data_IF_879003132435
#
_entry.id   IF_879003132435
#
_cell.length_a   1.000
_cell.length_b   1.000
_cell.length_c   1.000
_cell.angle_alpha   90.00
_cell.angle_beta   90.00
_cell.angle_gamma   90.00
#
_symmetry.space_group_name_H-M   'P 1'
#
loop_
_entity.id
_entity.type
_entity.pdbx_description
1 polymer ?
#
# COMPACT_ATOMS: atom_id res chain seq x y z
N UNK A 1 -1.29 -14.40 -12.68
CA UNK A 1 -1.52 -15.96 -12.57
C UNK A 1 -0.26 -15.39 -11.20
N UNK A 2 -0.81 -16.08 -9.89
CA UNK A 2 -0.07 -16.30 -9.12
C UNK A 2 0.56 -17.41 -8.97
N UNK A 3 1.80 -17.57 -9.17
CA UNK A 3 3.21 -18.47 -9.33
C UNK A 3 3.63 -18.60 -8.11
N UNK A 4 4.39 -19.65 -7.70
CA UNK A 4 5.52 -19.91 -6.73
C UNK A 4 6.41 -19.25 -7.07
N UNK A 5 7.47 -18.37 -6.55
CA UNK A 5 8.79 -17.81 -6.20
C UNK A 5 9.83 -18.97 -7.00
N UNK A 6 9.70 -19.94 -6.69
CA UNK A 6 10.54 -21.10 -6.62
C UNK A 6 10.65 -21.92 -7.91
N UNK A 7 8.96 -21.72 -9.20
CA UNK A 7 9.17 -22.20 -10.10
C UNK A 7 9.32 -21.25 -11.10
N UNK A 8 8.80 -20.01 -10.92
CA UNK A 8 9.14 -18.86 -11.44
C UNK A 8 11.03 -18.86 -11.36
N UNK A 9 12.09 -18.84 -10.75
CA UNK A 9 13.37 -18.76 -10.48
C UNK A 9 13.58 -20.04 -11.13
N UNK A 10 13.14 -21.17 -11.17
CA UNK A 10 13.61 -22.32 -12.01
C UNK A 10 14.06 -22.47 -13.21
N UNK A 11 12.74 -21.76 -13.69
CA UNK A 11 12.11 -21.77 -15.18
C UNK A 11 12.99 -20.63 -15.46
N UNK A 12 13.03 -19.47 -15.28
CA UNK A 12 14.27 -18.23 -15.64
C UNK A 12 15.53 -18.29 -15.57
N UNK A 13 16.19 -19.24 -14.68
CA UNK A 13 17.13 -19.96 -14.56
C UNK A 13 17.42 -20.48 -16.36
N UNK A 14 16.67 -21.71 -16.14
CA UNK A 14 16.82 -22.56 -17.42
C UNK A 14 16.71 -22.06 -18.53
N UNK A 15 16.13 -20.70 -18.79
CA UNK A 15 15.81 -19.82 -20.46
C UNK A 15 16.94 -19.29 -20.05
N UNK A 16 17.90 -18.58 -19.22
CA UNK A 16 19.03 -17.43 -19.00
C UNK A 16 20.41 -18.97 -19.32
N UNK A 17 20.38 -20.07 -19.09
CA UNK A 17 20.87 -20.76 -19.11
C UNK A 17 20.69 -21.74 -20.81
N UNK A 18 20.33 -21.18 -22.02
CA UNK A 18 20.37 -21.35 -22.93
C UNK A 18 19.05 -22.32 -23.59
N UNK A 19 18.14 -22.49 -22.85
CA UNK A 19 16.79 -23.30 -22.86
C UNK A 19 15.57 -22.65 -23.32
N UNK A 20 14.75 -23.20 -24.42
CA UNK A 20 13.52 -23.13 -25.18
C UNK A 20 12.65 -22.45 -24.14
N UNK A 21 12.61 -21.58 -24.92
CA UNK A 21 10.90 -21.06 -23.49
C UNK A 21 9.74 -21.67 -23.74
N UNK A 22 9.43 -22.75 -24.94
CA UNK A 22 8.11 -23.53 -25.02
C UNK A 22 8.62 -24.77 -24.35
N UNK A 23 10.21 -25.26 -24.05
CA UNK A 23 10.63 -26.36 -23.25
C UNK A 23 10.64 -26.46 -21.81
N UNK A 24 11.20 -24.58 -21.68
CA UNK A 24 10.59 -24.51 -19.77
C UNK A 24 9.17 -24.75 -19.56
N UNK A 25 8.47 -24.22 -20.29
CA UNK A 25 6.71 -24.31 -20.20
C UNK A 25 6.58 -25.61 -19.94
N UNK A 26 6.75 -26.66 -21.11
CA UNK A 26 6.40 -28.20 -20.56
C UNK A 26 7.00 -29.19 -19.35
N UNK A 27 8.30 -28.44 -19.18
CA UNK A 27 9.06 -29.11 -18.20
C UNK A 27 8.39 -28.60 -16.50
N UNK A 28 8.30 -26.99 -16.54
CA UNK A 28 7.87 -26.91 -15.38
C UNK A 28 6.35 -26.76 -15.02
N UNK A 29 5.74 -27.31 -16.09
CA UNK A 29 4.09 -27.53 -16.26
C UNK A 29 3.28 -25.89 -15.64
N UNK A 30 4.43 -24.91 -16.59
CA UNK A 30 3.36 -23.48 -16.52
C UNK A 30 3.26 -23.22 -18.13
N UNK A 31 2.20 -22.45 -18.09
CA UNK A 31 1.28 -21.91 -19.71
C UNK A 31 2.96 -20.71 -20.26
N UNK A 32 2.92 -21.08 -21.41
CA UNK A 32 3.93 -20.57 -22.49
C UNK A 32 3.79 -19.02 -21.96
N UNK A 33 2.52 -18.85 -22.36
CA UNK A 33 2.58 -17.09 -22.09
C UNK A 33 2.82 -16.26 -21.07
N UNK A 34 2.73 -17.04 -19.75
CA UNK A 34 3.46 -17.25 -18.33
C UNK A 34 5.09 -17.07 -18.32
N UNK A 35 5.65 -17.83 -19.35
CA UNK A 35 7.52 -17.47 -19.28
C UNK A 35 7.58 -16.11 -20.41
N UNK A 36 6.91 -16.39 -21.41
CA UNK A 36 7.28 -14.95 -22.22
C UNK A 36 7.20 -13.36 -21.56
N UNK A 37 5.81 -13.61 -20.09
CA UNK A 37 5.55 -12.42 -19.77
C UNK A 37 6.85 -12.26 -18.93
N UNK A 38 7.48 -13.24 -18.11
CA UNK A 38 8.91 -13.19 -17.13
C UNK A 38 9.81 -13.02 -17.88
N UNK A 39 10.06 -13.23 -18.90
CA UNK A 39 11.31 -12.68 -20.06
C UNK A 39 10.89 -11.61 -20.48
N UNK A 40 9.78 -10.79 -20.42
CA UNK A 40 9.88 -9.19 -20.88
C UNK A 40 9.59 -8.46 -19.79
N UNK A 41 9.77 -8.62 -18.12
CA UNK A 41 9.97 -8.28 -17.18
C UNK A 41 11.76 -8.08 -16.88
N UNK A 42 12.01 -6.61 -16.28
CA UNK A 42 13.72 -6.29 -16.86
C UNK A 42 13.39 -6.79 -14.75
N UNK A 43 12.86 -7.35 -14.00
CA UNK A 43 13.03 -8.30 -12.93
C UNK A 43 12.45 -9.49 -13.44
N UNK A 44 12.41 -10.55 -13.88
CA UNK A 44 12.04 -11.73 -13.77
C UNK A 44 11.56 -12.67 -13.00
N UNK A 45 12.29 -12.09 -11.49
CA UNK A 45 11.45 -12.74 -10.14
C UNK A 45 10.74 -11.89 -9.25
N UNK A 46 10.75 -10.66 -9.78
CA UNK A 46 9.73 -9.64 -8.94
C UNK A 46 8.19 -10.27 -9.59
N UNK A 47 7.81 -10.62 -8.55
CA UNK A 47 6.27 -10.67 -8.64
C UNK A 47 5.81 -9.18 -8.25
N UNK A 48 5.16 -8.23 -8.74
CA UNK A 48 4.35 -7.17 -8.67
C UNK A 48 2.90 -7.12 -8.51
N UNK A 49 2.44 -7.43 -7.20
CA UNK A 49 0.84 -6.99 -6.72
C UNK A 49 0.17 -6.01 -7.79
N UNK A 50 -0.85 -6.48 -8.17
CA UNK A 50 -1.48 -5.53 -9.42
C UNK A 50 -2.60 -4.72 -8.33
N UNK A 51 -2.06 -3.84 -7.94
CA UNK A 51 -3.37 -3.06 -6.66
C UNK A 51 -2.39 -1.43 -6.50
N UNK A 52 -3.15 -0.84 -6.12
CA UNK A 52 -2.92 1.23 -5.59
C UNK A 52 -2.53 0.83 -4.87
N UNK A 53 -0.72 1.04 -4.87
CA UNK A 53 0.30 1.12 -4.09
C UNK A 53 0.08 2.26 -2.89
N UNK A 54 -0.61 3.40 -3.54
CA UNK A 54 -0.56 4.82 -2.59
C UNK A 54 -2.35 5.05 -2.31
N UNK A 55 -2.75 5.43 -0.96
CA UNK A 55 -3.78 6.12 -1.23
C UNK A 55 -4.37 7.02 -2.35
N UNK A 56 -5.14 7.27 -2.56
CA UNK A 56 -5.99 7.91 -3.59
C UNK A 56 -6.53 9.82 -3.43
N UNK A 57 -6.73 9.45 -1.56
CA UNK A 57 -7.49 10.90 -1.37
C UNK A 57 -6.44 11.37 -0.51
N UNK A 58 -5.28 11.37 0.10
CA UNK A 58 -4.63 11.71 0.56
C UNK A 58 -3.20 11.35 0.46
N UNK A 59 -2.22 12.15 0.53
CA UNK A 59 -0.63 12.69 -0.33
C UNK A 59 0.06 12.08 1.23
N UNK A 60 1.07 11.27 1.34
CA UNK A 60 1.54 10.72 2.35
C UNK A 60 2.14 11.73 2.80
N UNK A 61 2.95 12.70 2.16
CA UNK A 61 3.83 14.18 2.60
C UNK A 61 3.14 14.78 2.88
N UNK A 62 1.57 15.29 2.91
CA UNK A 62 1.28 16.50 2.83
C UNK A 62 0.85 16.23 4.60
N UNK A 63 -0.03 14.87 4.57
CA UNK A 63 0.10 14.30 5.88
C UNK A 63 1.09 14.55 7.16
N UNK A 64 2.52 14.52 6.50
CA UNK A 64 3.45 14.03 7.34
C UNK A 64 3.72 15.87 7.61
N UNK A 65 3.95 16.70 6.66
CA UNK A 65 4.19 17.93 6.78
C UNK A 65 2.86 18.76 7.82
N UNK A 66 1.56 18.28 7.80
CA UNK A 66 0.31 18.55 8.67
C UNK A 66 1.03 17.82 10.14
N UNK A 67 1.45 16.71 9.94
CA UNK A 67 1.61 16.55 11.29
C UNK A 67 2.88 16.99 12.14
N UNK A 68 3.40 17.57 11.32
CA UNK A 68 5.04 18.49 11.83
C UNK A 68 4.48 19.84 12.38
N UNK A 69 3.46 20.10 11.26
CA UNK A 69 3.04 21.43 12.07
C UNK A 69 1.77 21.87 13.15
N UNK A 70 1.20 21.06 13.22
CA UNK A 70 -0.03 20.69 13.90
C UNK A 70 0.64 19.32 15.10
N UNK A 71 0.95 19.10 15.80
CA UNK A 71 1.36 18.20 16.38
C UNK A 71 0.40 17.99 17.56
N UNK A 72 -0.63 19.24 17.94
CA UNK A 72 -1.82 18.84 19.22
C UNK A 72 -2.60 18.58 18.27
N UNK A 73 -3.04 18.24 17.01
CA UNK A 73 -4.17 17.94 16.57
C UNK A 73 -4.41 16.62 16.54
N UNK A 74 -5.94 16.47 17.13
CA UNK A 74 -6.70 15.06 16.80
C UNK A 74 -6.69 14.50 15.68
N UNK A 75 -7.15 13.00 15.24
CA UNK A 75 -7.04 12.53 14.47
C UNK A 75 -8.75 13.66 13.64
N UNK A 76 -9.44 13.45 14.18
CA UNK A 76 -10.97 14.20 13.93
C UNK A 76 -10.62 14.90 13.15
N UNK A 77 -9.79 16.54 14.06
CA UNK A 77 -9.46 17.53 13.30
C UNK A 77 -8.87 17.61 12.08
N UNK A 78 -7.67 16.49 11.82
CA UNK A 78 -7.16 15.99 10.69
C UNK A 78 -8.08 16.01 9.46
N UNK A 79 -9.07 14.72 10.23
CA UNK A 79 -9.66 14.32 9.14
C UNK A 79 -11.27 15.32 8.29
N UNK A 80 -11.47 16.29 9.61
CA UNK A 80 -12.08 17.40 8.81
C UNK A 80 -11.30 18.51 8.14
N UNK A 81 -9.99 18.54 7.92
CA UNK A 81 -9.10 19.64 7.48
C UNK A 81 -8.92 18.71 5.94
N UNK A 82 -8.71 17.28 5.92
CA UNK A 82 -8.20 16.73 4.55
C UNK A 82 -9.64 16.44 4.09
N UNK A 83 -10.81 16.73 4.53
CA UNK A 83 -12.17 15.97 4.35
C UNK A 83 -12.37 14.38 4.26
N UNK A 84 -11.48 13.76 4.58
CA UNK A 84 -10.97 12.28 4.51
C UNK A 84 -11.79 11.82 6.14
N UNK A 85 -12.61 10.87 5.72
CA UNK A 85 -12.61 10.12 7.08
C UNK A 85 -11.36 9.78 8.15
N UNK A 86 -11.63 9.52 9.03
CA UNK A 86 -10.53 9.17 10.80
C UNK A 86 -10.05 8.24 10.27
N UNK A 87 -10.61 6.99 9.60
CA UNK A 87 -10.18 5.76 9.48
C UNK A 87 -8.95 6.31 8.46
N UNK A 88 -9.42 6.76 7.69
CA UNK A 88 -8.15 6.92 6.58
C UNK A 88 -6.90 7.60 7.16
N UNK A 89 -7.24 8.58 7.73
CA UNK A 89 -5.85 9.40 8.59
C UNK A 89 -5.17 8.13 9.58
N UNK A 90 -6.26 7.22 10.43
CA UNK A 90 -5.24 7.33 11.36
C UNK A 90 -4.55 5.55 10.44
N UNK A 91 -4.85 5.24 9.39
CA UNK A 91 -4.66 4.05 8.65
C UNK A 91 -3.32 5.05 8.21
N UNK A 92 -3.21 6.13 7.65
CA UNK A 92 -2.42 6.47 6.95
C UNK A 92 -0.96 7.01 8.21
N UNK A 93 -1.44 7.66 9.10
CA UNK A 93 -0.49 7.37 10.28
C UNK A 93 -0.09 6.30 11.05
N UNK A 94 -0.60 5.27 10.92
CA UNK A 94 0.06 4.04 11.13
C UNK A 94 1.24 3.69 9.77
N UNK A 95 0.81 3.95 9.05
CA UNK A 95 1.65 3.72 7.59
C UNK A 95 3.15 4.79 8.33
N UNK A 96 3.08 5.84 7.89
CA UNK A 96 4.15 6.46 8.63
C UNK A 96 4.92 6.34 9.81
N UNK A 97 4.46 5.19 11.00
CA UNK A 97 4.98 4.75 12.09
C UNK A 97 4.77 5.84 12.91
N UNK A 98 3.82 7.25 12.84
CA UNK A 98 3.80 8.56 14.00
C UNK A 98 2.62 7.62 14.74
N UNK A 99 3.30 7.60 16.17
CA UNK A 99 2.07 7.65 17.09
C UNK A 99 2.46 8.41 17.88
N UNK A 100 1.21 8.89 18.95
CA UNK A 100 1.41 10.36 19.90
C UNK A 100 1.64 9.49 21.19
N UNK A 101 2.83 9.91 21.99
CA UNK A 101 3.02 9.22 23.08
C UNK A 101 2.52 9.98 24.43
N UNK A 102 1.68 9.31 25.22
CA UNK A 102 1.05 10.19 26.38
C UNK A 102 1.90 10.61 27.60
N UNK A 103 2.04 11.51 26.81
CA UNK A 103 2.83 12.44 28.02
C UNK A 103 2.49 13.85 28.83
N UNK A 104 1.48 14.54 27.98
CA UNK A 104 0.54 15.53 28.46
C UNK A 104 -0.56 15.26 29.80
N UNK A 105 -0.21 15.54 31.04
CA UNK A 105 -1.64 15.73 31.66
C UNK A 105 -2.60 15.64 30.87
N UNK A 106 -3.69 14.60 31.00
CA UNK A 106 -4.52 14.35 29.43
C UNK A 106 -5.73 15.42 29.65
N UNK A 107 -5.83 16.65 29.00
CA UNK A 107 -6.65 17.32 29.11
C UNK A 107 -8.45 16.33 29.24
N UNK A 108 -8.71 16.78 30.08
CA UNK A 108 -10.24 16.06 30.48
C UNK A 108 -11.12 16.19 29.22
N UNK A 109 -11.55 14.08 29.10
CA UNK A 109 -12.80 14.63 28.18
C UNK A 109 -12.97 15.43 26.77
N UNK A 110 -12.17 15.72 26.16
CA UNK A 110 -12.57 16.67 24.88
C UNK A 110 -13.23 16.46 23.96
N UNK A 111 -14.60 16.37 24.10
CA UNK A 111 -15.46 15.97 23.40
C UNK A 111 -15.33 16.76 21.81
N UNK A 112 -15.46 15.90 20.72
CA UNK A 112 -15.31 16.69 19.45
C UNK A 112 -16.70 16.84 19.27
N UNK A 113 -17.08 17.96 18.50
CA UNK A 113 -18.46 18.53 18.01
C UNK A 113 -18.37 17.53 16.91
N UNK A 114 -19.65 16.61 17.43
CA UNK A 114 -20.48 15.67 15.71
C UNK A 114 -21.07 16.88 14.95
N UNK A 115 -20.50 17.78 14.66
CA UNK A 115 -21.51 18.43 13.03
C UNK A 115 -21.93 17.14 12.50
N UNK A 116 -23.23 17.55 12.35
CA UNK A 116 -24.37 16.10 11.94
C UNK A 116 -23.93 16.65 10.34
N UNK A 117 -23.48 15.59 9.41
CA UNK A 117 -23.67 15.77 8.75
C UNK A 117 -25.59 15.92 8.17
N UNK A 118 -25.59 16.81 7.99
CA UNK A 118 -27.32 17.17 7.81
C UNK A 118 -27.62 16.25 6.33
N UNK A 119 -28.15 15.35 6.51
CA UNK A 119 -28.37 15.03 4.95
C UNK A 119 -29.80 15.50 4.64
N UNK A 120 -29.17 16.78 3.63
CA UNK A 120 -30.91 17.39 2.91
C UNK A 120 -31.38 16.79 2.59
N UNK A 121 -33.09 16.32 2.73
CA UNK A 121 -33.95 15.61 2.45
C UNK A 121 -34.70 16.73 1.62
#
# INVERSE_FOLDING_TARGET
MRCSSDIRRRVVKFVRDGGGKREAALRFGVGEASVYRWMAQEDAEAYTKPGPRSSRKISLHDLSENVLNHADWTIAERARYFKVSVFCIHYNLKKLRISRKKNDAVHATRHYEKEGLSASS
#
